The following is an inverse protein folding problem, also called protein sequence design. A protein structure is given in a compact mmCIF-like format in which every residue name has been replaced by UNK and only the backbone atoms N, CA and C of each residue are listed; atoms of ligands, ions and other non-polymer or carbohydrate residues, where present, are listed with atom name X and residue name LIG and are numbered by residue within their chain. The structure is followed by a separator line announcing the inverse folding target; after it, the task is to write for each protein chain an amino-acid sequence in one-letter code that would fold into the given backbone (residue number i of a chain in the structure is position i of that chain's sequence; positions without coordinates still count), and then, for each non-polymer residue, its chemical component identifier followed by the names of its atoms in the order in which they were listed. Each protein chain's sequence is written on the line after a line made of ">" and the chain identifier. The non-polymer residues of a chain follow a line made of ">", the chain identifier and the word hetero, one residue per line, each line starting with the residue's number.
data_IF_559962123384
#
_entry.id   IF_559962123384
#
_cell.length_a   1.000
_cell.length_b   1.000
_cell.length_c   1.000
_cell.angle_alpha   90.00
_cell.angle_beta   90.00
_cell.angle_gamma   90.00
#
_symmetry.space_group_name_H-M   'P 1'
#
loop_
_entity.id
_entity.type
_entity.pdbx_description
1 polymer ?
#
# COMPACT_ATOMS: atom_id res chain seq x y z
N UNK A 1 15.68 4.43 27.21
CA UNK A 1 14.41 3.83 26.05
C UNK A 1 15.24 3.28 25.48
N UNK A 2 15.07 1.78 25.19
CA UNK A 2 15.57 1.29 24.13
C UNK A 2 15.42 1.76 22.55
N UNK A 3 16.76 1.88 21.69
CA UNK A 3 16.16 2.34 20.19
C UNK A 3 15.86 1.32 19.55
N UNK A 4 15.24 1.60 18.49
CA UNK A 4 15.23 0.17 17.36
C UNK A 4 16.80 -0.55 17.22
N UNK A 5 17.74 0.45 17.07
CA UNK A 5 19.19 -0.28 16.93
C UNK A 5 19.78 -1.04 18.05
N UNK A 6 18.87 -1.36 19.04
CA UNK A 6 19.52 -1.96 20.22
C UNK A 6 19.12 -3.02 20.07
N UNK A 7 17.73 -3.37 19.25
CA UNK A 7 17.33 -4.60 19.74
C UNK A 7 17.55 -5.81 18.32
N UNK A 8 18.18 -6.72 18.76
CA UNK A 8 18.75 -8.07 17.55
C UNK A 8 17.22 -8.27 17.53
N UNK A 9 16.80 -7.85 16.47
CA UNK A 9 15.30 -8.88 15.95
C UNK A 9 15.43 -10.42 15.40
N UNK A 10 16.57 -10.74 14.80
CA UNK A 10 17.06 -12.01 14.28
C UNK A 10 17.03 -13.00 15.11
N UNK A 11 17.37 -12.34 16.48
CA UNK A 11 17.43 -13.20 17.67
C UNK A 11 15.88 -13.59 18.33
N UNK A 12 14.88 -12.33 18.18
CA UNK A 12 13.88 -12.27 18.82
C UNK A 12 12.65 -13.97 18.50
N UNK A 13 11.76 -14.41 19.54
CA UNK A 13 11.21 -15.35 18.99
C UNK A 13 9.42 -14.73 18.32
N UNK A 14 8.89 -15.45 17.40
CA UNK A 14 7.89 -15.09 16.22
C UNK A 14 7.14 -14.46 17.38
N UNK A 15 6.56 -14.79 18.32
CA UNK A 15 6.00 -14.50 19.17
C UNK A 15 6.25 -12.86 19.85
N UNK A 16 7.37 -12.56 20.01
CA UNK A 16 7.73 -10.97 20.59
C UNK A 16 8.18 -10.37 19.17
N UNK A 17 8.00 -11.20 17.68
CA UNK A 17 8.31 -9.89 16.41
C UNK A 17 6.60 -9.97 16.45
N UNK A 18 5.77 -10.50 16.90
CA UNK A 18 4.34 -10.15 16.73
C UNK A 18 3.73 -9.04 17.47
N UNK A 19 4.44 -9.13 18.63
CA UNK A 19 3.79 -8.08 19.91
C UNK A 19 4.62 -6.72 19.38
N UNK A 20 6.02 -6.78 18.72
CA UNK A 20 6.30 -5.29 18.15
C UNK A 20 5.96 -4.79 17.01
N UNK A 21 5.71 -6.08 16.42
CA UNK A 21 4.89 -5.49 15.16
C UNK A 21 3.43 -4.60 14.77
N UNK A 22 2.88 -5.17 16.19
CA UNK A 22 1.89 -4.19 16.92
C UNK A 22 1.90 -3.40 17.86
N UNK A 23 2.91 -2.67 17.91
CA UNK A 23 3.21 -1.88 19.07
C UNK A 23 3.35 -0.71 18.63
N UNK A 24 3.00 0.52 18.79
CA UNK A 24 3.10 1.66 19.22
C UNK A 24 3.90 2.63 18.15
N UNK A 25 5.00 2.48 18.84
CA UNK A 25 6.31 2.67 18.32
C UNK A 25 6.61 2.08 16.63
N UNK A 26 6.20 3.15 15.75
CA UNK A 26 6.38 2.85 14.00
C UNK A 26 7.91 2.43 14.31
N UNK A 27 8.78 2.69 14.36
CA UNK A 27 10.61 2.47 13.95
C UNK A 27 10.23 0.72 14.22
N UNK A 28 10.13 0.58 15.76
CA UNK A 28 10.28 -0.78 16.55
C UNK A 28 9.16 -2.08 15.61
N UNK A 29 7.66 -1.04 15.60
CA UNK A 29 7.15 -1.72 14.62
C UNK A 29 7.13 -2.65 13.18
N UNK A 30 7.92 -1.32 12.66
CA UNK A 30 8.53 -1.83 10.91
C UNK A 30 9.44 -2.82 11.00
N UNK A 31 10.51 -2.84 11.96
CA UNK A 31 11.55 -3.35 11.58
C UNK A 31 10.77 -5.28 12.20
N UNK A 32 10.17 -5.17 12.88
CA UNK A 32 9.54 -6.18 13.33
C UNK A 32 8.53 -6.70 12.71
N UNK A 33 8.08 -5.98 11.88
CA UNK A 33 7.16 -6.80 10.55
C UNK A 33 8.37 -7.21 9.54
N UNK A 34 9.41 -5.98 9.18
CA UNK A 34 10.31 -6.67 8.16
C UNK A 34 11.18 -7.68 8.50
N UNK A 35 11.24 -8.39 9.69
CA UNK A 35 11.74 -9.18 9.90
C UNK A 35 10.97 -10.59 10.02
N UNK A 36 9.86 -10.44 10.27
CA UNK A 36 8.56 -11.44 10.12
C UNK A 36 8.36 -11.92 8.67
N UNK A 37 8.69 -10.79 7.73
CA UNK A 37 8.52 -11.19 6.05
C UNK A 37 9.57 -11.46 5.98
N UNK A 38 10.68 -11.28 6.40
CA UNK A 38 12.45 -12.06 5.82
C UNK A 38 11.94 -13.56 6.36
N UNK A 39 11.36 -13.93 7.72
CA UNK A 39 11.29 -15.09 7.94
C UNK A 39 10.14 -15.94 6.84
N UNK A 40 9.69 -15.65 6.05
CA UNK A 40 8.11 -16.46 5.80
C UNK A 40 7.71 -16.99 6.48
N UNK A 41 7.31 -15.80 8.15
CA UNK A 41 6.83 -16.14 8.88
C UNK A 41 5.30 -16.71 8.86
N UNK A 42 4.77 -17.75 9.39
CA UNK A 42 3.35 -17.86 9.29
C UNK A 42 2.41 -16.99 9.83
N UNK A 43 2.66 -16.23 10.66
CA UNK A 43 2.11 -15.35 11.17
C UNK A 43 1.97 -13.52 10.93
N UNK A 44 2.93 -13.63 10.00
CA UNK A 44 2.89 -12.51 8.99
C UNK A 44 1.48 -11.84 8.47
N UNK A 45 1.15 -12.62 7.75
CA UNK A 45 -0.20 -12.41 6.68
C UNK A 45 -0.98 -11.50 8.35
N UNK A 46 -1.71 -12.31 9.09
CA UNK A 46 -2.46 -12.19 10.27
C UNK A 46 -2.28 -10.29 10.78
N UNK A 47 -0.86 -10.58 11.12
CA UNK A 47 -0.46 -8.97 11.59
C UNK A 47 -0.33 -7.98 10.90
N UNK A 48 0.35 -8.33 9.51
CA UNK A 48 -0.18 -7.26 8.05
C UNK A 48 -1.71 -6.42 8.17
N UNK A 49 -2.59 -7.54 8.43
CA UNK A 49 -3.76 -7.28 7.93
C UNK A 49 -3.97 -6.29 9.04
N UNK A 50 -4.24 -6.55 10.48
CA UNK A 50 -3.83 -6.39 11.69
C UNK A 50 -3.98 -4.96 11.87
N UNK A 51 -2.96 -4.32 11.06
CA UNK A 51 -1.57 -3.13 11.00
C UNK A 51 -2.80 -2.23 10.12
N UNK A 52 -3.70 -3.11 8.82
CA UNK A 52 -3.83 -2.06 8.48
C UNK A 52 -5.17 -1.75 8.70
N UNK A 53 -5.96 -2.63 9.65
CA UNK A 53 -7.00 -2.21 10.20
C UNK A 53 -7.41 -1.40 11.29
N UNK A 54 -6.09 -1.13 12.31
CA UNK A 54 -6.15 0.07 12.78
C UNK A 54 -6.06 1.32 12.33
N UNK A 55 -7.03 1.77 12.69
CA UNK A 55 -7.27 3.84 12.05
C UNK A 55 -6.01 4.26 12.62
N UNK A 56 -5.55 4.23 13.64
CA UNK A 56 -3.96 5.20 14.67
C UNK A 56 -2.93 4.24 14.00
N UNK A 57 -2.61 3.06 13.21
CA UNK A 57 -1.20 3.19 13.08
C UNK A 57 -0.56 3.72 11.70
N UNK A 58 0.82 4.04 12.08
CA UNK A 58 1.45 4.86 11.64
C UNK A 58 1.42 4.87 9.86
N UNK A 59 1.38 5.59 9.13
CA UNK A 59 1.51 5.83 7.51
C UNK A 59 2.70 4.90 6.98
N UNK A 60 3.51 5.11 7.73
CA UNK A 60 4.86 4.12 6.81
C UNK A 60 4.26 2.70 7.26
N UNK A 61 3.96 2.51 8.37
CA UNK A 61 4.03 1.01 9.22
C UNK A 61 3.19 0.56 8.29
N UNK A 62 1.40 1.29 7.82
CA UNK A 62 0.53 0.69 6.84
C UNK A 62 1.15 0.42 5.55
N UNK A 63 1.93 1.06 5.11
CA UNK A 63 2.35 1.14 3.69
C UNK A 63 3.06 0.01 3.36
N UNK A 64 4.17 -0.71 4.65
CA UNK A 64 4.66 -1.93 4.33
C UNK A 64 4.35 -2.73 4.84
N UNK A 65 2.76 -3.17 5.31
CA UNK A 65 1.94 -3.51 5.47
C UNK A 65 1.47 -4.16 4.61
N UNK A 66 0.59 -3.16 3.60
CA UNK A 66 0.59 -3.01 2.32
C UNK A 66 1.49 -3.69 1.40
N UNK A 67 2.23 -3.70 1.55
CA UNK A 67 3.63 -3.52 0.46
C UNK A 67 3.50 -5.49 0.63
N UNK A 68 3.58 -5.95 1.99
CA UNK A 68 3.94 -6.98 2.53
C UNK A 68 2.53 -7.74 2.02
N UNK A 69 1.22 -7.63 2.30
CA UNK A 69 0.15 -8.49 1.76
C UNK A 69 0.32 -8.08 0.23
N UNK A 70 0.58 -7.22 -0.40
CA UNK A 70 0.66 -7.27 -1.67
C UNK A 70 1.55 -8.33 -2.55
N UNK A 71 2.66 -8.98 -1.45
CA UNK A 71 3.26 -9.81 -2.04
C UNK A 71 2.94 -11.37 -1.74
N UNK A 72 2.14 -11.39 -0.02
CA UNK A 72 2.04 -13.07 0.10
C UNK A 72 0.50 -13.00 0.33
N UNK A 73 -0.54 -11.94 0.03
CA UNK A 73 -2.06 -12.35 0.24
C UNK A 73 -2.52 -11.08 -0.56
N UNK A 74 -2.00 -11.35 -2.14
CA UNK A 74 -2.18 -10.40 -3.23
C UNK A 74 -3.91 -9.97 -3.44
N UNK A 75 -4.82 -11.32 -3.29
CA UNK A 75 -6.41 -10.90 -3.37
C UNK A 75 -6.82 -9.89 -2.02
N UNK A 76 -5.82 -10.01 -1.16
CA UNK A 76 -6.60 -9.45 0.29
C UNK A 76 -6.41 -7.94 -0.21
N UNK A 77 -4.74 -7.50 -0.78
CA UNK A 77 -4.29 -6.41 -0.89
C UNK A 77 -5.10 -5.41 -1.85
N UNK A 78 -5.55 -6.39 -3.12
CA UNK A 78 -6.18 -5.87 -4.31
C UNK A 78 -7.61 -5.13 -3.24
N UNK A 79 -8.06 -6.02 -2.51
CA UNK A 79 -9.78 -5.63 -2.00
C UNK A 79 -9.29 -4.71 -1.10
N UNK A 80 -8.45 -4.43 -0.28
CA UNK A 80 -7.94 -3.37 0.63
C UNK A 80 -7.81 -2.02 -0.23
N UNK A 81 -7.16 -1.81 -1.65
CA UNK A 81 -6.85 -0.85 -2.05
C UNK A 81 -8.21 -0.34 -2.66
N UNK A 82 -9.06 -1.54 -3.44
CA UNK A 82 -10.51 -1.03 -3.74
C UNK A 82 -11.36 -0.39 -2.87
N UNK A 83 -11.37 -0.36 -1.52
CA UNK A 83 -12.15 -0.40 -0.60
C UNK A 83 -11.88 1.13 -0.25
N UNK A 84 -10.25 1.55 0.13
CA UNK A 84 -9.58 2.57 0.45
C UNK A 84 -8.86 3.76 -0.53
N UNK A 85 -8.94 3.28 -1.60
CA UNK A 85 -8.04 4.15 -2.66
C UNK A 85 -8.50 5.52 -3.13
N UNK A 86 -10.09 5.43 -2.83
CA UNK A 86 -11.22 6.50 -3.03
C UNK A 86 -10.57 7.64 -1.76
N UNK A 87 -10.09 7.60 -0.83
CA UNK A 87 -10.63 8.61 0.08
C UNK A 87 -9.40 8.61 1.21
N UNK A 88 -8.09 7.45 0.67
CA UNK A 88 -7.06 6.93 1.32
C UNK A 88 -6.41 8.57 1.44
N UNK A 89 -5.43 8.83 2.86
CA UNK A 89 -4.33 9.56 2.93
C UNK A 89 -3.20 9.56 1.54
N UNK A 90 -2.72 10.71 1.10
CA UNK A 90 -1.85 10.77 -0.43
C UNK A 90 -0.44 9.80 -0.23
N UNK A 91 -0.12 9.45 1.09
CA UNK A 91 1.06 9.07 1.36
C UNK A 91 0.57 7.34 0.46
N UNK A 92 -0.36 6.79 1.15
CA UNK A 92 -1.13 5.53 1.34
C UNK A 92 -1.45 5.43 -0.62
N UNK A 93 -2.12 6.94 -1.25
CA UNK A 93 -2.62 6.51 -2.37
C UNK A 93 -1.02 6.73 -3.24
N UNK A 94 0.14 7.17 -2.87
CA UNK A 94 1.45 6.84 -3.75
C UNK A 94 1.53 5.25 -3.53
N UNK A 95 1.52 4.79 -2.20
CA UNK A 95 2.32 3.62 -2.24
C UNK A 95 1.20 2.32 -2.96
N UNK A 96 0.10 2.36 -3.14
CA UNK A 96 -0.47 1.71 -3.78
C UNK A 96 -0.46 2.00 -4.97
N UNK A 97 -0.11 2.99 -5.49
CA UNK A 97 0.09 3.29 -7.21
C UNK A 97 1.40 2.89 -7.51
N UNK A 98 2.33 3.11 -6.88
CA UNK A 98 3.79 2.61 -7.02
C UNK A 98 3.82 1.01 -6.69
N UNK A 99 2.98 0.31 -6.50
CA UNK A 99 2.79 -1.53 -6.33
C UNK A 99 1.97 -1.82 -7.46
N UNK A 100 0.98 -1.26 -8.13
CA UNK A 100 0.49 -0.98 -9.10
C UNK A 100 1.49 -1.45 -10.26
N UNK A 101 2.02 -0.33 -10.61
CA UNK A 101 3.01 0.50 -11.29
C UNK A 101 4.19 -1.02 -11.36
N UNK A 102 4.53 -1.32 -10.36
CA UNK A 102 5.18 -2.53 -10.13
C UNK A 102 5.16 -4.00 -10.67
N UNK A 103 3.77 -3.88 -10.14
CA UNK A 103 2.62 -5.71 -10.53
C UNK A 103 2.75 -5.88 -12.14
N UNK A 104 2.74 -7.43 -12.40
CA UNK A 104 2.67 -7.55 -13.47
C UNK A 104 0.56 -7.84 -13.27
N UNK A 105 0.01 -7.09 -13.27
CA UNK A 105 -1.55 -7.15 -12.96
C UNK A 105 -2.45 -8.06 -14.19
N UNK A 106 -3.51 -8.18 -13.65
CA UNK A 106 -4.16 -8.79 -14.89
C UNK A 106 -5.40 -7.57 -14.79
N UNK A 107 -4.87 -6.96 -16.33
CA UNK A 107 -5.71 -5.74 -16.54
C UNK A 107 -7.03 -6.04 -16.89
N UNK A 108 -7.78 -6.83 -17.07
CA UNK A 108 -8.81 -7.66 -17.59
C UNK A 108 -9.67 -8.04 -16.05
N UNK A 109 -9.28 -7.96 -15.15
CA UNK A 109 -9.66 -7.87 -13.70
C UNK A 109 -10.86 -6.81 -13.17
N UNK A 110 -11.91 -6.79 -13.20
CA UNK A 110 -12.72 -5.93 -12.74
C UNK A 110 -12.26 -5.11 -11.41
N UNK A 111 -11.69 -5.54 -10.48
CA UNK A 111 -11.23 -5.03 -9.23
C UNK A 111 -9.84 -3.70 -9.67
N UNK A 112 -8.95 -4.27 -10.33
CA UNK A 112 -8.06 -3.47 -10.82
C UNK A 112 -8.72 -2.84 -11.65
N UNK A 113 -9.42 -2.05 -12.83
CA UNK A 113 -9.78 -1.50 -13.87
C UNK A 113 -10.52 -0.31 -12.84
N UNK A 114 -11.49 -1.37 -11.73
CA UNK A 114 -12.10 0.03 -10.73
C UNK A 114 -10.71 0.52 -10.17
N UNK A 115 -9.82 -0.28 -9.70
CA UNK A 115 -8.88 0.87 -8.69
C UNK A 115 -8.07 1.73 -9.72
N UNK A 116 -8.08 1.26 -10.73
CA UNK A 116 -6.82 2.36 -11.76
C UNK A 116 -7.60 3.41 -11.88
N UNK A 117 -9.12 3.34 -12.23
CA UNK A 117 -10.50 4.09 -12.75
C UNK A 117 -10.72 5.38 -11.09
N UNK A 118 -10.52 5.36 -10.23
CA UNK A 118 -10.44 5.50 -9.13
C UNK A 118 -9.23 6.90 -8.94
N UNK A 119 -7.76 5.82 -8.89
CA UNK A 119 -6.79 6.57 -8.97
C UNK A 119 -6.61 7.66 -10.26
N UNK A 120 -6.90 7.27 -11.48
CA UNK A 120 -6.65 8.56 -12.33
C UNK A 120 -7.82 9.73 -12.29
N UNK A 121 -8.95 9.28 -11.71
CA UNK A 121 -10.09 10.45 -11.19
C UNK A 121 -9.33 11.20 -10.01
N UNK A 122 -8.60 10.87 -8.67
CA UNK A 122 -8.10 11.50 -7.79
C UNK A 122 -6.64 12.22 -8.59
N UNK A 123 -5.95 11.57 -9.20
CA UNK A 123 -4.78 12.34 -10.41
C UNK A 123 -5.15 13.84 -10.82
N UNK A 124 -6.37 13.66 -11.49
CA UNK A 124 -7.05 14.45 -12.06
C UNK A 124 -7.55 15.66 -11.43
N UNK A 125 -8.09 15.25 -10.09
CA UNK A 125 -8.97 16.13 -9.45
C UNK A 125 -7.85 17.36 -8.60
N UNK A 126 -6.52 16.31 -8.51
CA UNK A 126 -5.76 16.82 -7.01
C UNK A 126 -4.84 17.86 -7.74
N UNK A 127 -4.53 17.83 -8.95
CA UNK A 127 -3.27 18.26 -9.87
C UNK A 127 -1.99 18.36 -9.29
N UNK A 128 -1.21 19.00 -9.31
CA UNK A 128 0.07 19.54 -9.00
C UNK A 128 0.18 20.19 -7.58
N UNK A 129 -0.83 20.40 -6.59
CA UNK A 129 -1.42 21.04 -5.38
C UNK A 129 -0.78 20.19 -4.12
N UNK A 130 -0.37 19.00 -4.75
CA UNK A 130 -0.26 17.89 -3.35
C UNK A 130 0.88 17.10 -3.15
N UNK A 131 1.90 17.32 -2.57
CA UNK A 131 3.14 16.29 -2.51
C UNK A 131 3.34 14.91 -2.94
N UNK A 132 2.14 14.48 -2.37
CA UNK A 132 2.07 12.86 -3.32
C UNK A 132 0.50 12.81 -3.88
N UNK A 133 0.18 11.90 -4.35
CA UNK A 133 1.59 11.41 -5.24
C UNK A 133 2.50 11.67 -5.99
N UNK A 134 3.55 11.45 -5.86
CA UNK A 134 4.66 12.17 -6.93
C UNK A 134 4.54 12.44 -7.80
N UNK A 135 5.25 13.59 -8.49
CA UNK A 135 4.91 13.54 -9.75
C UNK A 135 5.74 12.41 -10.91
N UNK A 136 6.50 11.43 -10.32
CA UNK A 136 6.88 10.32 -11.06
C UNK A 136 6.07 9.44 -10.96
N UNK A 137 5.55 9.25 -9.74
CA UNK A 137 4.65 7.77 -9.81
C UNK A 137 3.24 8.09 -10.27
N UNK A 138 2.81 9.73 -10.12
CA UNK A 138 1.77 9.84 -11.21
C UNK A 138 1.59 9.59 -12.82
N UNK A 139 2.68 10.41 -13.63
CA UNK A 139 3.33 10.23 -14.72
C UNK A 139 3.76 8.69 -15.04
N UNK A 140 4.17 7.78 -13.99
CA UNK A 140 4.17 6.43 -14.45
C UNK A 140 3.09 5.70 -14.00
N UNK A 141 2.04 6.07 -13.41
CA UNK A 141 0.73 5.35 -13.11
C UNK A 141 0.30 5.40 -14.44
N UNK A 142 0.04 6.93 -15.18
CA UNK A 142 -0.94 7.26 -16.18
C UNK A 142 -0.29 6.71 -17.08
N UNK A 143 1.55 7.01 -17.60
CA UNK A 143 1.93 5.98 -19.10
C UNK A 143 1.26 4.70 -18.94
N UNK A 144 1.71 3.48 -17.73
CA UNK A 144 1.06 2.46 -17.71
C UNK A 144 -0.38 2.01 -18.16
N UNK A 145 -1.24 2.96 -17.53
CA UNK A 145 -2.67 2.68 -17.46
C UNK A 145 -3.48 3.34 -18.26
N UNK A 146 -2.93 4.52 -18.88
CA UNK A 146 -3.67 6.23 -19.55
C UNK A 146 -4.02 5.11 -20.81
N UNK A 147 -2.45 4.51 -21.22
CA UNK A 147 -2.37 3.92 -22.84
C UNK A 147 -3.45 3.23 -22.72
N UNK A 148 -3.71 2.52 -22.06
CA UNK A 148 -4.60 1.26 -22.12
C UNK A 148 -5.83 1.20 -21.91
N UNK A 149 -6.46 2.40 -21.71
CA UNK A 149 -7.77 2.67 -21.23
C UNK A 149 -8.34 3.26 -22.48
N UNK A 150 -9.22 2.48 -23.33
CA UNK A 150 -10.55 2.93 -24.37
C UNK A 150 -10.96 3.94 -24.37
N UNK A 151 -10.38 5.21 -24.17
CA UNK A 151 -10.91 6.90 -23.75
C UNK A 151 -12.49 7.10 -24.05
N UNK A 152 -13.32 6.86 -22.60
CA UNK A 152 -14.44 7.01 -22.91
C UNK A 152 -14.88 8.75 -23.46
N UNK A 153 -14.90 8.83 -25.01
CA UNK A 153 -15.26 10.45 -25.33
C UNK A 153 -16.04 11.11 -24.21
N UNK A 154 -15.55 12.19 -23.76
CA UNK A 154 -16.25 13.56 -22.56
C UNK A 154 -17.03 13.67 -24.15
N UNK A 155 -18.27 13.35 -23.57
CA UNK A 155 -19.87 13.59 -24.24
C UNK A 155 -19.57 15.30 -24.56
N UNK A 156 -19.30 16.02 -25.29
CA UNK A 156 -19.31 17.57 -25.34
C UNK A 156 -20.88 17.65 -25.03
N UNK A 157 -21.21 18.36 -23.70
CA UNK A 157 -22.65 18.96 -23.62
C UNK A 157 -22.53 20.27 -24.22
N UNK A 158 -23.63 20.25 -25.28
CA UNK A 158 -23.40 21.70 -25.89
C UNK A 158 -24.93 22.10 -25.36
#
# INVERSE_FOLDING_TARGET
>A
MMTSEEIDYSNLSEEVLKQLALSEDAFIATEALGELSMRSSNTIIPVAKEILSHSNSDIYLKSSALETLFDLDYPYAVNYILHKVADCESYMLNSAMELLIEAELDLKSDSVQKIVSIILNRIQKTGDKVHFPSAEVKFKFQDKFQARSPLIPAKQIF
#
